data_IF_836629095864
#
_entry.id   IF_836629095864
#
_cell.length_a   1.000
_cell.length_b   1.000
_cell.length_c   1.000
_cell.angle_alpha   90.00
_cell.angle_beta   90.00
_cell.angle_gamma   90.00
#
_symmetry.space_group_name_H-M   'P 1'
#
loop_
_entity.id
_entity.type
_entity.pdbx_description
1 polymer ?
#
# COMPACT_ATOMS: atom_id res chain seq x y z
N UNK A 1 8.16 -4.40 19.79
CA UNK A 1 7.31 -3.93 20.28
C UNK A 1 6.43 -5.53 20.89
N UNK A 2 5.96 -5.44 21.85
CA UNK A 2 5.19 -6.64 22.67
C UNK A 2 3.78 -6.50 21.76
N UNK A 3 3.28 -7.70 21.46
CA UNK A 3 2.20 -8.06 20.59
C UNK A 3 1.41 -7.81 21.57
N UNK A 4 -0.22 -7.32 21.17
CA UNK A 4 -1.57 -7.10 21.80
C UNK A 4 -2.15 -8.67 21.84
N UNK A 5 -2.60 -8.57 23.20
CA UNK A 5 -3.72 -9.78 23.21
C UNK A 5 -4.92 -10.02 21.81
N UNK A 6 -5.17 -8.81 21.49
CA UNK A 6 -6.29 -8.40 20.48
C UNK A 6 -6.07 -7.51 19.42
N UNK A 7 -5.86 -7.93 18.26
CA UNK A 7 -5.82 -7.04 17.18
C UNK A 7 -6.79 -6.66 15.73
N UNK A 8 -7.08 -5.52 15.83
CA UNK A 8 -7.89 -5.12 14.57
C UNK A 8 -7.19 -5.27 13.31
N UNK A 9 -7.96 -5.75 12.33
CA UNK A 9 -7.17 -5.32 10.90
C UNK A 9 -8.44 -4.25 10.28
N UNK A 10 -8.11 -3.47 9.85
CA UNK A 10 -8.88 -2.72 8.86
C UNK A 10 -8.61 -3.28 7.49
N UNK A 11 -9.85 -4.01 6.93
CA UNK A 11 -8.89 -4.99 6.03
C UNK A 11 -9.66 -4.26 4.50
N UNK A 12 -8.38 -3.81 3.72
CA UNK A 12 -8.72 -3.36 2.32
C UNK A 12 -8.16 -4.65 1.10
N UNK A 13 -8.68 -4.11 -0.13
CA UNK A 13 -8.06 -5.20 -0.87
C UNK A 13 -6.54 -5.44 -0.97
N UNK A 14 -6.36 -6.68 -1.57
CA UNK A 14 -4.91 -7.30 -2.29
C UNK A 14 -4.59 -8.38 -0.63
N UNK A 15 -3.69 -8.84 -0.77
CA UNK A 15 -2.74 -10.02 -0.33
C UNK A 15 -2.53 -9.67 1.22
N UNK A 16 -2.07 -8.16 1.25
CA UNK A 16 -1.59 -7.60 2.38
C UNK A 16 -2.44 -8.00 3.82
N UNK A 17 -3.76 -7.53 3.90
CA UNK A 17 -4.61 -7.95 5.02
C UNK A 17 -3.92 -9.72 5.59
N UNK A 18 -4.14 -10.43 4.42
CA UNK A 18 -3.68 -11.97 5.07
C UNK A 18 -2.20 -12.35 5.09
N UNK A 19 -0.86 -11.30 4.67
CA UNK A 19 -0.07 -11.67 4.91
C UNK A 19 0.05 -11.10 6.52
N UNK A 20 -0.57 -9.93 6.87
CA UNK A 20 -0.84 -9.22 8.26
C UNK A 20 -0.83 -9.96 8.87
N UNK A 21 -2.15 -10.91 9.30
CA UNK A 21 -3.05 -11.64 9.72
C UNK A 21 -1.63 -12.81 9.85
N UNK A 22 -1.48 -13.12 9.55
CA UNK A 22 -0.38 -14.65 9.57
C UNK A 22 0.89 -14.09 10.22
N UNK A 23 1.51 -13.17 9.73
CA UNK A 23 2.83 -11.94 10.85
C UNK A 23 2.10 -11.46 12.21
N UNK A 24 0.84 -11.28 12.23
CA UNK A 24 0.54 -11.12 13.77
C UNK A 24 0.49 -12.43 14.41
N UNK A 25 -0.48 -13.21 13.94
CA UNK A 25 -0.38 -14.59 14.27
C UNK A 25 1.04 -15.19 15.04
N UNK A 26 1.93 -15.06 13.94
CA UNK A 26 3.11 -15.74 14.21
C UNK A 26 4.09 -15.02 15.33
N UNK A 27 3.77 -13.42 15.61
CA UNK A 27 4.33 -12.75 16.28
C UNK A 27 3.65 -13.45 17.74
N UNK A 28 2.77 -14.09 17.91
CA UNK A 28 2.27 -14.05 19.06
C UNK A 28 0.53 -13.47 19.56
N UNK A 29 0.17 -12.46 18.79
CA UNK A 29 -1.11 -11.98 18.49
C UNK A 29 -2.33 -13.03 18.87
N UNK A 30 -3.21 -13.01 20.06
CA UNK A 30 -4.05 -14.56 20.18
C UNK A 30 -5.47 -14.04 19.42
N UNK A 31 -5.78 -12.97 19.60
CA UNK A 31 -7.45 -13.20 18.75
C UNK A 31 -7.07 -11.70 17.33
N UNK A 32 -7.62 -12.24 16.65
CA UNK A 32 -7.37 -10.92 15.02
C UNK A 32 -8.77 -10.85 14.90
N UNK A 33 -9.07 -9.71 14.72
CA UNK A 33 -10.83 -9.13 14.38
C UNK A 33 -10.82 -8.34 12.75
N UNK A 34 -11.39 -8.81 11.87
CA UNK A 34 -11.08 -8.08 10.68
C UNK A 34 -12.25 -7.08 10.57
N UNK A 35 -12.23 -5.65 9.88
CA UNK A 35 -12.93 -5.06 9.41
C UNK A 35 -12.73 -5.19 7.65
N UNK A 36 -13.96 -5.95 7.49
CA UNK A 36 -13.98 -6.46 6.04
C UNK A 36 -14.76 -5.50 5.39
N UNK A 37 -14.35 -5.43 4.03
CA UNK A 37 -14.90 -4.54 3.10
C UNK A 37 -15.89 -5.40 1.79
N UNK A 38 -17.12 -5.15 2.01
CA UNK A 38 -17.36 -5.82 0.46
C UNK A 38 -17.17 -5.12 -0.30
N UNK A 39 -17.12 -6.25 -1.90
CA UNK A 39 -16.38 -5.30 -2.93
C UNK A 39 -14.54 -5.09 -3.93
N UNK A 40 -14.21 -5.03 -2.34
CA UNK A 40 -12.66 -4.99 -1.39
C UNK A 40 -11.85 -5.91 -1.41
N UNK A 41 -12.62 -6.52 0.01
CA UNK A 41 -11.55 -7.36 1.02
C UNK A 41 -11.33 -9.07 0.29
N UNK A 42 -10.68 -9.40 -0.37
CA UNK A 42 -10.48 -11.08 -0.18
C UNK A 42 -11.07 -11.96 0.80
N UNK A 43 -12.26 -12.47 -0.04
CA UNK A 43 -13.06 -13.36 0.98
C UNK A 43 -12.00 -14.60 2.07
N UNK A 44 -10.55 -14.69 1.17
CA UNK A 44 -9.65 -15.76 1.78
C UNK A 44 -9.30 -15.37 3.21
N UNK A 45 -9.00 -13.82 3.67
CA UNK A 45 -8.92 -13.78 5.06
C UNK A 45 -9.71 -14.41 5.80
N UNK A 46 -11.02 -14.36 6.17
CA UNK A 46 -11.87 -14.94 6.77
C UNK A 46 -11.29 -16.10 7.71
N UNK A 47 -10.28 -16.96 6.66
CA UNK A 47 -9.54 -18.14 7.05
C UNK A 47 -8.30 -18.14 7.65
N UNK A 48 -8.10 -16.66 8.19
CA UNK A 48 -6.84 -15.81 9.01
C UNK A 48 -7.21 -15.60 10.24
N UNK A 49 -8.55 -15.26 10.80
CA UNK A 49 -8.75 -14.31 11.35
C UNK A 49 -9.85 -14.93 12.30
N UNK A 50 -9.98 -14.48 13.60
CA UNK A 50 -10.93 -15.08 14.39
C UNK A 50 -12.36 -14.72 14.34
N UNK A 51 -12.20 -13.68 14.00
CA UNK A 51 -13.46 -12.61 13.71
C UNK A 51 -13.47 -12.17 12.48
N UNK A 52 -14.16 -11.88 11.85
CA UNK A 52 -14.57 -10.99 10.24
C UNK A 52 -16.03 -10.66 10.23
N UNK A 53 -16.17 -8.89 10.07
CA UNK A 53 -17.13 -8.53 10.45
C UNK A 53 -17.22 -7.55 8.91
N UNK A 54 -18.24 -7.91 8.44
CA UNK A 54 -18.52 -7.40 6.49
C UNK A 54 -19.22 -5.89 6.51
N UNK A 55 -18.93 -4.57 6.12
CA UNK A 55 -19.07 -3.43 5.61
C UNK A 55 -19.35 -3.23 4.61
N UNK A 56 -19.57 -1.97 4.58
CA UNK A 56 -19.22 -1.15 3.13
C UNK A 56 -18.35 0.09 3.55
N UNK A 57 -17.30 0.32 2.59
CA UNK A 57 -16.77 1.22 2.89
C UNK A 57 -17.55 3.05 3.06
N UNK A 58 -16.96 3.53 3.93
CA UNK A 58 -17.62 4.50 4.65
C UNK A 58 -18.61 4.72 5.76
N UNK A 59 -18.88 3.08 6.73
CA UNK A 59 -19.21 2.96 7.87
C UNK A 59 -18.48 2.94 8.85
N UNK A 60 -17.70 4.17 9.22
CA UNK A 60 -17.19 3.97 10.61
C UNK A 60 -17.66 3.68 11.66
N UNK A 61 -18.47 4.17 11.98
CA UNK A 61 -19.71 4.03 13.27
C UNK A 61 -19.41 2.50 13.44
N UNK A 62 -19.89 1.51 12.09
CA UNK A 62 -19.81 0.75 12.64
C UNK A 62 -18.71 -0.67 12.37
N UNK A 63 -17.24 0.08 12.34
CA UNK A 63 -16.40 -0.49 12.22
C UNK A 63 -15.75 -0.12 14.01
N UNK A 64 -16.19 0.69 13.81
CA UNK A 64 -15.81 1.01 15.78
C UNK A 64 -16.22 0.16 16.26
N UNK A 65 -17.75 0.27 16.29
CA UNK A 65 -18.34 -0.77 16.89
C UNK A 65 -17.91 -1.85 17.04
N UNK A 66 -17.72 -2.62 15.89
CA UNK A 66 -17.39 -3.73 16.12
C UNK A 66 -16.11 -4.27 16.66
N UNK A 67 -15.05 -3.24 16.66
CA UNK A 67 -13.58 -3.16 17.24
C UNK A 67 -14.08 -3.27 18.46
N UNK A 68 -14.77 -2.23 19.26
CA UNK A 68 -15.19 -1.57 20.42
C UNK A 68 -15.85 -3.43 21.40
N UNK A 69 -16.50 -3.89 20.74
CA UNK A 69 -17.44 -5.09 21.14
C UNK A 69 -16.78 -6.38 21.14
N UNK A 70 -15.50 -6.21 20.84
CA UNK A 70 -14.16 -7.68 20.28
C UNK A 70 -13.46 -7.05 21.44
N UNK A 71 -13.27 -5.87 22.06
CA UNK A 71 -11.72 -5.17 22.86
C UNK A 71 -11.01 -5.04 22.32
N UNK A 72 -11.06 -4.87 20.95
CA UNK A 72 -9.79 -4.62 20.60
C UNK A 72 -9.33 -2.98 20.74
N UNK A 73 -8.07 -2.56 20.87
CA UNK A 73 -7.87 -1.28 21.19
C UNK A 73 -6.15 -1.05 20.62
N UNK A 74 -5.90 -2.04 19.61
CA UNK A 74 -5.02 -1.74 18.43
C UNK A 74 -5.22 -1.97 17.22
N UNK A 75 -5.08 -1.59 16.29
CA UNK A 75 -5.90 -1.86 15.16
C UNK A 75 -4.49 -0.99 13.87
N UNK A 76 -5.04 -2.03 12.34
CA UNK A 76 -3.77 -1.80 11.52
C UNK A 76 -4.76 -1.28 10.39
N UNK A 77 -4.29 -0.88 9.47
CA UNK A 77 -4.86 -1.21 8.52
C UNK A 77 -3.97 -1.94 6.78
N UNK A 78 -4.60 -2.21 6.72
CA UNK A 78 -3.67 -3.30 5.61
C UNK A 78 -4.97 -3.19 3.93
N UNK A 79 -3.96 -3.19 2.92
CA UNK A 79 -4.48 -3.11 1.76
C UNK A 79 -5.08 -2.11 1.63
N UNK A 80 -5.69 -1.82 -0.09
CA UNK A 80 -5.95 -0.38 -0.18
C UNK A 80 -7.68 -0.56 -0.62
N UNK A 81 -8.10 0.48 -0.80
CA UNK A 81 -9.85 0.71 -0.88
C UNK A 81 -9.55 1.31 -2.92
N UNK A 82 -10.33 0.60 -3.87
CA UNK A 82 -10.56 1.73 -5.27
C UNK A 82 -10.57 2.58 -5.15
N UNK A 83 -9.89 3.92 -5.67
CA UNK A 83 -10.45 4.76 -5.82
C UNK A 83 -11.88 5.43 -6.47
N UNK A 84 -12.63 4.10 -7.44
CA UNK A 84 -14.18 4.22 -7.67
C UNK A 84 -14.99 4.25 -6.55
N UNK A 85 -14.24 3.33 -5.44
CA UNK A 85 -15.38 3.11 -4.26
C UNK A 85 -15.18 4.12 -3.34
N UNK A 86 -14.25 5.72 -3.60
CA UNK A 86 -14.18 6.47 -2.49
C UNK A 86 -15.11 7.42 -3.47
N UNK A 87 -16.17 7.39 -4.62
CA UNK A 87 -17.00 7.91 -5.18
C UNK A 87 -18.15 7.47 -4.93
N UNK A 88 -18.71 5.79 -4.86
CA UNK A 88 -19.72 5.03 -4.17
C UNK A 88 -20.10 4.64 -2.66
N UNK A 89 -19.14 5.87 -2.07
CA UNK A 89 -19.58 5.47 -0.84
C UNK A 89 -21.03 5.98 0.00
N UNK A 90 -21.50 4.94 0.80
CA UNK A 90 -23.06 5.07 1.52
C UNK A 90 -22.32 5.15 2.51
N UNK A 91 -21.63 6.45 3.34
CA UNK A 91 -21.47 6.59 4.88
C UNK A 91 -22.50 7.03 5.72
N UNK A 92 -21.94 6.05 6.57
CA UNK A 92 -22.98 6.07 8.12
C UNK A 92 -23.04 8.00 8.56
N UNK A 93 -23.60 7.97 9.25
CA UNK A 93 -24.18 9.52 10.16
C UNK A 93 -22.66 10.04 10.77
N UNK A 94 -21.66 8.75 11.22
CA UNK A 94 -20.47 9.68 11.51
C UNK A 94 -19.53 9.80 10.87
N UNK A 95 -19.67 8.93 9.66
CA UNK A 95 -18.82 9.25 8.06
C UNK A 95 -19.07 10.23 7.46
N UNK A 96 -20.55 10.75 7.41
CA UNK A 96 -20.65 12.14 7.22
C UNK A 96 -20.25 12.91 7.89
N UNK A 97 -20.33 13.37 9.21
CA UNK A 97 -19.84 14.69 10.22
C UNK A 97 -18.54 14.47 10.35
N UNK A 98 -17.78 13.54 9.85
CA UNK A 98 -16.47 13.44 9.53
C UNK A 98 -16.49 14.13 8.51
N UNK A 99 -16.79 13.58 7.06
CA UNK A 99 -16.45 14.46 5.90
C UNK A 99 -16.88 15.93 5.95
N UNK A 100 -17.76 16.24 6.26
CA UNK A 100 -18.65 17.64 7.07
C UNK A 100 -16.97 18.26 7.18
N UNK A 101 -16.31 17.78 7.94
CA UNK A 101 -15.16 18.68 8.53
C UNK A 101 -14.32 18.74 8.18
N UNK A 102 -14.03 18.36 7.08
CA UNK A 102 -12.43 18.41 6.60
C UNK A 102 -12.89 19.08 5.49
N UNK A 103 -11.49 20.24 5.61
CA UNK A 103 -11.56 21.19 4.22
C UNK A 103 -10.73 20.88 3.21
N UNK A 104 -10.55 19.12 3.04
CA UNK A 104 -9.56 18.89 1.76
C UNK A 104 -10.24 17.55 2.04
N UNK A 105 -10.55 16.84 0.72
CA UNK A 105 -11.15 15.52 1.54
C UNK A 105 -10.15 15.00 0.24
N UNK A 106 -8.83 14.77 0.35
CA UNK A 106 -8.04 13.68 -0.41
C UNK A 106 -8.21 12.66 0.55
N UNK A 107 -7.40 11.61 0.34
CA UNK A 107 -7.02 10.40 0.85
C UNK A 107 -6.43 10.60 2.06
N UNK A 108 -5.38 11.18 2.14
CA UNK A 108 -4.48 11.00 3.19
C UNK A 108 -5.26 12.22 4.70
N UNK A 109 -6.16 13.08 4.49
CA UNK A 109 -6.90 14.25 4.91
C UNK A 109 -8.59 13.18 5.97
N UNK A 110 -8.78 12.23 5.04
CA UNK A 110 -10.08 11.32 5.48
C UNK A 110 -9.43 10.70 6.24
N UNK A 111 -8.16 9.50 5.98
CA UNK A 111 -7.14 8.64 6.94
C UNK A 111 -6.64 8.95 7.85
N UNK A 112 -6.46 10.16 7.99
CA UNK A 112 -6.16 10.98 9.05
C UNK A 112 -7.43 11.14 10.53
N UNK A 113 -8.34 11.77 9.80
CA UNK A 113 -9.48 11.99 10.49
C UNK A 113 -9.96 10.62 10.91
N UNK A 114 -10.10 9.54 10.30
CA UNK A 114 -10.53 8.17 10.55
C UNK A 114 -9.72 7.33 11.77
N UNK A 115 -8.20 7.64 12.25
CA UNK A 115 -7.42 7.51 12.67
C UNK A 115 -7.69 8.12 13.80
N UNK A 116 -7.80 9.59 14.00
CA UNK A 116 -8.11 10.79 15.15
C UNK A 116 -10.01 9.83 15.65
N UNK A 117 -10.62 9.42 15.00
CA UNK A 117 -11.82 9.21 15.47
C UNK A 117 -11.78 7.37 16.48
N UNK A 118 -10.81 6.75 15.69
CA UNK A 118 -10.68 5.68 16.42
C UNK A 118 -9.76 5.85 17.74
N UNK A 119 -8.99 6.93 17.77
CA UNK A 119 -7.71 7.16 19.02
C UNK A 119 -9.23 7.39 20.28
N UNK A 120 -10.29 8.42 19.69
CA UNK A 120 -11.39 8.79 20.36
C UNK A 120 -12.03 7.78 21.02
N UNK A 121 -12.29 6.70 20.52
CA UNK A 121 -12.83 5.32 20.80
C UNK A 121 -11.83 4.57 21.51
N UNK A 122 -10.14 4.96 22.13
CA UNK A 122 -9.68 4.16 22.38
C UNK A 122 -9.15 2.96 21.93
N UNK A 123 -8.94 3.27 20.43
CA UNK A 123 -8.20 2.47 19.49
C UNK A 123 -7.18 2.81 18.96
N UNK A 124 -5.60 2.34 19.21
CA UNK A 124 -4.78 3.04 18.95
C UNK A 124 -3.97 2.24 17.43
N UNK A 125 -4.18 2.86 16.66
CA UNK A 125 -3.96 3.09 14.62
C UNK A 125 -2.45 2.64 14.76
N UNK A 126 -1.79 1.39 14.88
CA UNK A 126 -0.12 1.01 15.02
C UNK A 126 0.15 1.47 13.23
N UNK A 127 1.76 1.49 13.21
CA UNK A 127 1.93 1.56 11.85
C UNK A 127 1.65 0.60 10.77
N UNK A 128 1.22 0.72 9.83
CA UNK A 128 0.92 -0.44 8.46
C UNK A 128 2.23 -1.19 8.17
N UNK A 129 3.33 -1.13 9.06
CA UNK A 129 4.58 -1.95 8.76
C UNK A 129 4.37 -2.73 9.73
N UNK A 130 4.04 -2.67 11.12
CA UNK A 130 3.99 -3.63 12.27
C UNK A 130 3.76 -4.84 11.95
N UNK A 131 4.41 -5.75 12.64
CA UNK A 131 4.28 -7.15 12.01
C UNK A 131 4.95 -7.62 10.78
N UNK A 132 5.68 -6.91 9.88
CA UNK A 132 5.86 -7.17 8.76
C UNK A 132 7.51 -5.95 8.39
N UNK A 133 7.85 -5.76 9.67
CA UNK A 133 9.47 -5.06 8.98
C UNK A 133 10.49 -5.86 8.24
N UNK A 134 10.50 -6.66 8.73
CA UNK A 134 11.17 -7.82 7.71
C UNK A 134 10.96 -8.33 5.86
N UNK A 135 9.69 -7.59 6.11
CA UNK A 135 9.21 -7.19 4.31
C UNK A 135 9.67 -5.50 4.04
N UNK A 136 9.98 -5.19 4.48
CA UNK A 136 10.78 -3.77 3.98
C UNK A 136 11.67 -4.30 3.04
N UNK A 137 12.10 -3.18 2.18
CA UNK A 137 13.03 -3.22 1.17
C UNK A 137 14.54 -3.08 1.80
N UNK A 138 15.21 -3.56 1.64
CA UNK A 138 16.95 -3.88 2.11
C UNK A 138 17.47 -2.80 0.81
N UNK A 139 18.23 -1.79 1.27
CA UNK A 139 19.51 -1.04 0.41
C UNK A 139 20.31 -2.06 -0.31
N UNK A 140 19.80 -1.73 -2.00
CA UNK A 140 21.01 -2.23 -3.40
C UNK A 140 19.89 -3.71 -3.81
N UNK A 141 20.43 -4.03 -4.37
CA UNK A 141 19.70 -5.24 -5.25
C UNK A 141 18.78 -6.09 -4.60
N UNK A 142 17.55 -6.19 -4.67
CA UNK A 142 16.59 -7.39 -4.30
C UNK A 142 16.55 -8.53 -5.31
N UNK A 143 16.64 -8.33 -6.89
CA UNK A 143 16.56 -9.01 -7.41
C UNK A 143 17.10 -9.04 -9.09
N UNK A 144 17.26 -10.38 -9.50
CA UNK A 144 17.29 -9.98 -11.34
C UNK A 144 19.17 -9.38 -10.97
N UNK A 145 19.63 -8.83 -12.03
CA UNK A 145 21.07 -7.97 -12.43
C UNK A 145 21.42 -7.06 -12.08
N UNK A 146 22.45 -6.80 -11.72
CA UNK A 146 23.06 -5.27 -11.36
C UNK A 146 22.98 -4.51 -12.77
N UNK A 147 22.69 -2.89 -11.88
CA UNK A 147 21.88 -2.02 -13.28
C UNK A 147 23.53 -1.47 -14.40
N UNK A 148 22.90 -0.85 -15.45
CA UNK A 148 23.58 -1.06 -16.30
C UNK A 148 24.25 0.70 -15.69
N UNK A 149 25.19 1.37 -16.54
CA UNK A 149 25.34 2.96 -15.94
C UNK A 149 23.68 4.02 -16.65
N UNK A 150 23.39 3.34 -17.38
CA UNK A 150 22.52 4.00 -18.26
C UNK A 150 21.13 3.87 -17.41
N UNK A 151 20.58 3.05 -16.81
CA UNK A 151 19.65 2.55 -15.98
C UNK A 151 19.90 3.04 -15.01
N UNK A 152 21.23 3.13 -13.88
CA UNK A 152 21.78 3.99 -13.17
C UNK A 152 21.07 5.72 -12.82
N UNK A 153 21.27 5.88 -14.49
CA UNK A 153 20.81 7.48 -14.64
C UNK A 153 19.85 7.47 -14.67
N UNK A 154 18.55 6.76 -15.35
CA UNK A 154 17.37 6.82 -15.70
C UNK A 154 16.54 6.75 -14.16
N UNK A 155 16.90 5.82 -13.02
CA UNK A 155 16.81 5.38 -12.17
C UNK A 155 16.88 6.64 -10.72
N UNK A 156 17.95 7.20 -11.16
CA UNK A 156 18.44 9.08 -10.97
C UNK A 156 17.58 10.02 -10.88
N UNK A 157 17.18 9.76 -12.24
CA UNK A 157 16.23 10.95 -12.88
C UNK A 157 14.51 10.93 -12.07
N UNK A 158 14.60 9.57 -12.25
CA UNK A 158 13.34 8.95 -11.76
C UNK A 158 12.68 9.27 -10.30
N UNK A 159 14.15 9.13 -8.86
CA UNK A 159 13.95 9.55 -7.91
C UNK A 159 13.68 10.92 -8.07
N UNK A 160 14.40 11.94 -8.18
CA UNK A 160 14.25 12.86 -8.19
C UNK A 160 12.80 13.52 -8.59
N UNK A 161 12.02 13.27 -9.96
CA UNK A 161 11.14 13.47 -10.22
C UNK A 161 9.64 13.19 -9.69
N UNK A 162 9.95 12.05 -9.40
CA UNK A 162 8.86 11.10 -8.63
C UNK A 162 8.99 11.73 -6.94
N UNK A 163 10.21 12.28 -6.59
CA UNK A 163 10.17 13.14 -4.91
C UNK A 163 9.22 14.14 -4.87
N UNK A 164 9.51 15.02 -6.39
CA UNK A 164 8.82 16.58 -6.37
C UNK A 164 7.46 16.51 -6.76
N UNK A 165 7.37 15.40 -7.79
CA UNK A 165 5.88 14.87 -7.49
C UNK A 165 5.23 14.37 -6.36
N UNK A 166 5.43 13.69 -5.63
CA UNK A 166 5.49 13.29 -4.58
C UNK A 166 5.26 14.10 -3.65
N UNK A 167 5.75 15.69 -3.22
CA UNK A 167 5.91 16.47 -2.43
C UNK A 167 4.32 17.67 -2.86
N UNK A 168 4.23 17.34 -4.09
CA UNK A 168 2.95 17.80 -4.61
C UNK A 168 1.59 17.40 -4.49
N UNK A 169 1.54 16.40 -3.53
CA UNK A 169 0.09 15.08 -3.72
C UNK A 169 -0.15 15.20 -4.94
N UNK A 170 0.69 14.29 -6.15
CA UNK A 170 0.04 14.33 -7.62
C UNK A 170 0.19 12.77 -6.91
N UNK A 171 0.96 12.30 -6.99
CA UNK A 171 1.55 10.72 -7.12
C UNK A 171 2.70 10.38 -6.32
N UNK A 172 3.52 8.83 -6.54
CA UNK A 172 4.71 8.61 -5.76
C UNK A 172 5.19 7.79 -6.94
N UNK A 173 4.77 7.78 -8.52
CA UNK A 173 5.26 6.38 -9.17
C UNK A 173 5.63 7.30 -10.69
N UNK A 174 6.80 7.31 -10.82
CA UNK A 174 7.26 8.19 -12.46
C UNK A 174 7.73 6.59 -13.20
N UNK A 175 7.34 6.61 -14.62
CA UNK A 175 8.09 5.74 -15.74
C UNK A 175 9.04 6.80 -16.64
N UNK A 176 10.11 6.34 -16.29
CA UNK A 176 11.97 7.10 -16.86
C UNK A 176 12.22 5.75 -18.01
N UNK A 177 12.67 6.40 -19.39
CA UNK A 177 13.20 5.94 -20.43
C UNK A 177 14.51 6.37 -20.99
N UNK A 178 15.76 6.24 -21.03
CA UNK A 178 16.80 7.45 -21.32
C UNK A 178 16.74 8.45 -21.20
N UNK A 179 16.79 9.09 -20.18
CA UNK A 179 16.88 10.75 -19.64
C UNK A 179 15.39 11.24 -19.78
N UNK A 180 14.06 10.41 -20.14
CA UNK A 180 12.67 10.98 -20.62
C UNK A 180 11.53 10.51 -19.84
N UNK A 181 11.27 11.34 -18.70
CA UNK A 181 10.07 10.94 -17.94
C UNK A 181 8.55 10.51 -18.76
N UNK A 182 8.34 9.42 -19.40
CA UNK A 182 7.09 8.62 -19.94
C UNK A 182 5.49 9.54 -19.25
N UNK A 183 5.59 8.67 -17.95
CA UNK A 183 4.34 8.58 -17.27
C UNK A 183 4.98 9.37 -16.05
N UNK A 184 3.57 9.95 -15.33
CA UNK A 184 4.21 10.48 -14.03
C UNK A 184 2.39 9.85 -13.47
N UNK A 185 2.07 9.67 -12.19
CA UNK A 185 1.19 9.15 -11.41
C UNK A 185 0.05 9.82 -11.23
N UNK A 186 -0.92 10.11 -11.15
CA UNK A 186 -1.75 10.94 -11.00
C UNK A 186 -3.01 10.03 -10.02
N UNK A 187 -4.15 10.49 -10.49
CA UNK A 187 -5.45 9.83 -9.67
C UNK A 187 -5.44 8.47 -10.17
N UNK A 188 -4.91 8.04 -11.63
CA UNK A 188 -5.34 6.63 -12.08
C UNK A 188 -4.49 5.23 -11.07
N UNK A 189 -3.23 5.80 -10.47
CA UNK A 189 -2.82 5.28 -9.78
C UNK A 189 -1.22 4.20 -10.00
N UNK A 190 -0.93 3.55 -9.65
CA UNK A 190 0.36 3.17 -10.00
C UNK A 190 0.73 2.04 -10.75
N UNK A 191 -0.67 1.13 -10.94
CA UNK A 191 -1.01 0.10 -12.21
C UNK A 191 -0.98 0.83 -13.72
N UNK A 192 -1.81 1.63 -13.80
CA UNK A 192 -2.35 2.34 -15.06
C UNK A 192 -1.21 3.46 -15.48
N UNK A 193 -0.21 3.78 -14.84
CA UNK A 193 0.72 4.53 -14.51
C UNK A 193 1.64 3.82 -15.11
N UNK A 194 2.06 2.59 -15.11
CA UNK A 194 2.83 1.65 -15.47
C UNK A 194 2.72 0.82 -16.99
N UNK A 195 1.14 0.84 -17.44
CA UNK A 195 0.71 0.58 -18.49
C UNK A 195 0.87 1.01 -19.61
N UNK A 196 0.77 2.66 -19.28
CA UNK A 196 0.88 3.72 -19.92
C UNK A 196 2.08 4.04 -20.22
N UNK A 197 2.99 4.10 -18.99
CA UNK A 197 4.61 4.77 -19.13
C UNK A 197 5.29 3.43 -20.37
N UNK A 198 4.78 2.43 -20.28
CA UNK A 198 5.40 0.81 -21.25
C UNK A 198 4.98 1.40 -22.25
N UNK A 199 3.66 1.31 -22.40
CA UNK A 199 2.98 1.82 -23.75
C UNK A 199 3.98 2.95 -24.79
N UNK A 200 4.38 3.89 -24.20
CA UNK A 200 4.75 5.25 -24.66
C UNK A 200 6.61 4.54 -24.72
N UNK A 201 6.86 3.84 -23.46
CA UNK A 201 8.14 3.92 -23.54
C UNK A 201 9.08 2.55 -24.71
N UNK A 202 7.96 1.57 -25.04
CA UNK A 202 8.27 0.33 -25.04
C UNK A 202 8.89 -0.26 -24.60
N UNK A 203 9.95 -1.26 -24.82
CA UNK A 203 10.68 -2.39 -23.85
C UNK A 203 11.84 -1.41 -23.40
N UNK A 204 11.75 -1.67 -22.23
CA UNK A 204 13.39 -1.35 -20.95
C UNK A 204 12.97 -0.05 -20.72
N UNK A 205 11.55 0.12 -20.84
CA UNK A 205 11.49 1.93 -19.42
C UNK A 205 11.89 0.94 -18.00
N UNK A 206 11.71 2.27 -17.26
CA UNK A 206 12.46 1.91 -15.68
C UNK A 206 10.89 2.16 -14.76
N UNK A 207 10.53 2.22 -13.86
CA UNK A 207 9.50 2.46 -12.79
C UNK A 207 10.43 2.58 -11.72
N UNK A 208 10.51 4.17 -10.75
CA UNK A 208 10.79 4.56 -9.85
C UNK A 208 9.58 4.57 -9.19
N UNK A 209 9.47 4.28 -7.60
CA UNK A 209 8.38 4.24 -6.98
C UNK A 209 8.74 4.93 -5.19
N UNK A 210 8.29 5.89 -4.84
CA UNK A 210 8.68 7.16 -4.02
C UNK A 210 7.57 6.21 -2.69
N UNK A 211 8.45 6.96 -1.36
CA UNK A 211 7.35 7.47 -0.45
C UNK A 211 6.91 8.92 0.08
N UNK A 212 6.22 9.40 0.18
CA UNK A 212 5.53 10.70 0.11
C UNK A 212 6.59 11.36 1.28
N UNK A 213 6.96 12.17 1.32
CA UNK A 213 7.70 13.14 2.18
C UNK A 213 7.31 13.24 3.58
N UNK A 214 6.09 13.46 4.10
CA UNK A 214 4.98 13.36 5.12
C UNK A 214 4.14 12.12 5.48
N UNK A 215 4.60 11.24 4.51
CA UNK A 215 3.93 9.71 4.63
C UNK A 215 3.33 9.30 6.02
N UNK A 216 2.00 9.45 6.10
CA UNK A 216 1.82 8.50 7.60
C UNK A 216 1.63 7.33 7.70
N UNK A 217 2.67 6.35 7.98
CA UNK A 217 3.23 5.01 8.26
C UNK A 217 2.16 4.16 8.93
N UNK A 218 0.70 4.74 9.24
CA UNK A 218 -0.40 4.42 9.86
C UNK A 218 -1.78 3.97 9.06
N UNK A 219 -1.42 4.66 7.59
CA UNK A 219 -2.02 3.83 6.50
C UNK A 219 -1.86 4.00 5.09
N UNK A 220 -0.44 4.70 5.08
CA UNK A 220 -0.15 4.88 3.48
C UNK A 220 1.27 4.14 4.14
N UNK A 221 1.59 3.70 2.75
CA UNK A 221 2.75 2.30 2.96
C UNK A 221 2.88 2.22 1.31
N UNK A 222 3.88 2.52 1.02
CA UNK A 222 3.82 2.07 -0.65
C UNK A 222 4.38 0.87 -0.32
N UNK A 223 3.94 -0.04 -1.18
CA UNK A 223 3.84 -1.76 -1.80
C UNK A 223 4.49 -1.95 -3.25
N UNK A 224 4.88 -2.87 -2.88
CA UNK A 224 5.52 -3.68 -4.14
C UNK A 224 4.90 -5.03 -4.31
N UNK A 225 3.76 -5.95 -4.54
CA UNK A 225 3.82 -7.22 -4.91
C UNK A 225 4.32 -7.81 -6.19
N UNK A 226 3.50 -9.23 -6.21
CA UNK A 226 3.24 -9.64 -7.42
C UNK A 226 2.79 -9.86 -8.39
N UNK A 227 1.50 -8.95 -8.03
CA UNK A 227 0.36 -8.21 -9.21
C UNK A 227 1.30 -6.72 -9.81
N UNK A 228 1.58 -6.22 -8.89
CA UNK A 228 2.50 -4.77 -9.50
C UNK A 228 3.46 -5.19 -10.46
N UNK A 229 4.32 -6.37 -10.09
CA UNK A 229 5.34 -6.88 -11.20
C UNK A 229 5.15 -7.75 -12.73
N UNK A 230 3.31 -8.03 -12.34
CA UNK A 230 2.89 -8.74 -13.15
C UNK A 230 2.55 -7.64 -14.37
N UNK A 231 2.24 -6.50 -13.97
CA UNK A 231 1.90 -5.62 -15.15
C UNK A 231 3.01 -4.79 -15.06
N UNK A 232 3.92 -5.01 -14.90
CA UNK A 232 5.37 -4.29 -14.93
C UNK A 232 6.24 -5.00 -16.20
N UNK A 233 5.96 -6.77 -15.55
CA UNK A 233 6.18 -7.85 -16.99
C UNK A 233 5.27 -7.47 -18.50
N UNK A 234 4.26 -7.54 -18.53
CA UNK A 234 3.18 -7.23 -19.25
C UNK A 234 3.34 -5.88 -20.03
N UNK A 235 3.98 -4.75 -19.50
CA UNK A 235 4.20 -3.57 -20.15
C UNK A 235 5.89 -3.63 -20.15
N UNK A 236 6.63 -4.84 -20.01
CA UNK A 236 7.97 -4.60 -21.05
C UNK A 236 8.94 -4.05 -19.91
N UNK A 237 8.82 -3.37 -18.93
CA UNK A 237 9.42 -2.75 -17.71
C UNK A 237 10.84 -3.75 -17.35
N UNK A 238 12.29 -3.04 -17.17
CA UNK A 238 13.19 -3.54 -17.07
C UNK A 238 13.70 -2.98 -15.61
N UNK A 239 13.76 -2.49 -15.06
CA UNK A 239 14.08 -1.83 -13.91
C UNK A 239 12.45 -1.19 -13.18
N UNK A 240 12.49 -1.95 -11.89
CA UNK A 240 11.74 -1.46 -10.39
C UNK A 240 12.57 -0.83 -9.38
N UNK A 241 12.57 0.56 -9.39
CA UNK A 241 13.54 1.03 -8.03
C UNK A 241 12.67 1.48 -7.20
N UNK A 242 12.79 1.33 -6.02
CA UNK A 242 11.59 2.09 -4.72
C UNK A 242 12.69 2.11 -3.56
N UNK A 243 12.11 2.96 -2.43
CA UNK A 243 12.80 3.16 -1.66
C UNK A 243 12.81 2.06 -1.05
N UNK A 244 14.15 1.90 -0.03
CA UNK A 244 14.59 1.54 0.46
C UNK A 244 14.23 1.31 2.36
N UNK A 245 14.11 0.83 3.36
CA UNK A 245 13.38 0.73 4.54
C UNK A 245 11.78 1.65 4.11
N UNK A 246 11.27 1.80 3.27
CA UNK A 246 10.01 2.52 3.08
C UNK A 246 9.05 2.03 2.35
N UNK A 247 9.60 0.85 1.69
CA UNK A 247 8.55 0.25 1.13
C UNK A 247 8.79 -1.33 1.14
N UNK A 248 7.00 -2.19 1.61
CA UNK A 248 6.37 -3.43 1.75
C UNK A 248 6.73 -4.12 0.52
N UNK A 249 7.53 -5.61 0.74
CA UNK A 249 7.57 -6.31 -0.82
C UNK A 249 6.73 -7.36 0.19
N UNK A 250 5.51 -7.59 -0.87
CA UNK A 250 5.09 -8.50 -0.65
C UNK A 250 4.90 -9.77 -1.39
N UNK A 251 4.92 -11.06 -0.21
CA UNK A 251 5.15 -12.17 -1.20
C UNK A 251 6.77 -11.76 -2.30
N UNK A 252 7.63 -12.14 -0.85
CA UNK A 252 8.79 -11.33 -1.24
C UNK A 252 9.43 -12.57 -2.13
N UNK A 253 9.24 -14.14 -1.83
CA UNK A 253 9.67 -15.31 -2.52
C UNK A 253 9.28 -15.30 -4.24
N UNK A 254 7.79 -15.06 -4.16
CA UNK A 254 7.47 -15.20 -5.41
C UNK A 254 7.45 -13.96 -6.33
N UNK A 255 7.53 -12.13 -6.00
CA UNK A 255 8.29 -11.74 -6.17
C UNK A 255 9.70 -11.75 -7.16
N UNK A 256 10.40 -11.84 -6.23
CA UNK A 256 12.02 -12.53 -6.65
C UNK A 256 12.20 -13.38 -7.85
N UNK A 257 11.00 -14.41 -7.38
CA UNK A 257 11.22 -15.58 -8.67
C UNK A 257 10.34 -14.98 -10.32
N UNK A 258 9.67 -14.50 -10.25
CA UNK A 258 8.80 -13.75 -10.93
C UNK A 258 9.62 -12.77 -11.52
N UNK A 259 10.66 -11.60 -10.77
CA UNK A 259 11.31 -10.68 -11.67
C UNK A 259 12.27 -12.01 -12.17
N UNK A 260 12.91 -12.57 -11.67
CA UNK A 260 13.83 -13.57 -12.66
C UNK A 260 13.33 -13.94 -13.74
N UNK A 261 12.31 -14.16 -13.83
CA UNK A 261 11.65 -15.09 -15.09
C UNK A 261 11.02 -13.55 -16.31
N UNK A 262 10.76 -12.70 -16.06
CA UNK A 262 10.31 -11.89 -16.89
C UNK A 262 11.71 -10.47 -17.02
N UNK A 263 12.99 -10.56 -16.48
CA UNK A 263 14.24 -10.30 -16.65
C UNK A 263 13.85 -9.16 -16.38
N UNK A 264 13.54 -8.41 -14.98
CA UNK A 264 13.52 -6.95 -14.77
C UNK A 264 14.51 -7.32 -13.12
N UNK A 265 14.70 -6.59 -13.31
CA UNK A 265 15.65 -5.91 -12.03
C UNK A 265 14.85 -5.35 -10.86
N UNK A 266 14.92 -5.16 -9.49
CA UNK A 266 13.98 -4.79 -8.57
C UNK A 266 15.51 -4.31 -7.84
N UNK A 267 15.27 -3.24 -7.45
CA UNK A 267 16.81 -2.50 -6.34
C UNK A 267 16.06 -1.29 -5.41
N UNK A 268 16.45 -1.46 -4.26
CA UNK A 268 16.32 -0.13 -3.10
C UNK A 268 17.41 0.89 -3.13
N UNK A 269 16.77 2.05 -2.83
CA UNK A 269 17.85 2.95 -2.65
C UNK A 269 17.40 4.12 -1.22
#
# INVERSE_FOLDING_TARGET
MQPPDTLGIIAGNGVYPRLLADAARAAGVKKIVAAAFTDETDDRLAGKVDEINWMRVGQLGKLIACFRSAGVTNAIMAGQIAPKNLFDLRPDWKTLLLLARLKRRNAESIFAAIGDELARAEITLLPATSFLEDCLAPDGLIAGRKLTRREEGDVALGFEIAREVSRLDIGQTVIVRNGTVLAVEGFEGTNETIKRGGALGGRNAIMVKVAKPNQDMRFDVPVIGVATLAVAADAHLRVIAIEAGRTLLLEKDALTELAGRSNISIVAR
#
